data_IF_120343195810
#
_entry.id   IF_120343195810
#
_cell.length_a   1.000
_cell.length_b   1.000
_cell.length_c   1.000
_cell.angle_alpha   90.00
_cell.angle_beta   90.00
_cell.angle_gamma   90.00
#
_symmetry.space_group_name_H-M   'P 1'
#
loop_
_entity.id
_entity.type
_entity.pdbx_description
1 polymer ?
#
# COMPACT_ATOMS: atom_id res chain seq x y z
N UNK A 1 -3.31 -9.02 -12.89
CA UNK A 1 -2.21 -8.55 -13.34
C UNK A 1 -2.56 -6.94 -13.74
N UNK A 2 -2.09 -5.98 -13.26
CA UNK A 2 -1.33 -4.46 -13.59
C UNK A 2 -1.96 -4.20 -15.08
N UNK A 3 -2.65 -3.85 -14.86
CA UNK A 3 -3.37 -2.98 -16.75
C UNK A 3 -2.17 -2.97 -17.69
N UNK A 4 -1.36 -2.69 -17.41
CA UNK A 4 0.31 -2.18 -18.27
C UNK A 4 1.24 -3.30 -17.95
N UNK A 5 0.78 -4.04 -17.59
CA UNK A 5 2.06 -5.36 -17.50
C UNK A 5 3.12 -5.13 -16.76
N UNK A 6 3.54 -3.97 -15.89
CA UNK A 6 4.58 -3.72 -15.45
C UNK A 6 5.09 -4.52 -13.87
N UNK A 7 5.64 -4.82 -13.50
CA UNK A 7 6.10 -5.67 -12.27
C UNK A 7 5.34 -4.45 -10.75
N UNK A 8 5.52 -3.40 -10.96
CA UNK A 8 5.37 -1.68 -10.06
C UNK A 8 4.45 -1.65 -10.79
N UNK A 9 3.15 -1.10 -9.89
CA UNK A 9 2.30 0.15 -10.73
C UNK A 9 2.94 1.55 -10.36
N UNK A 10 2.36 2.30 -11.01
CA UNK A 10 3.23 3.51 -11.94
C UNK A 10 3.38 4.23 -9.57
N UNK A 11 4.63 4.63 -9.94
CA UNK A 11 4.62 5.36 -8.54
C UNK A 11 3.57 6.21 -7.82
N UNK A 12 3.08 7.30 -8.37
CA UNK A 12 2.07 7.87 -8.31
C UNK A 12 0.95 7.88 -8.15
N UNK A 13 0.31 6.94 -8.93
CA UNK A 13 -0.79 6.17 -8.71
C UNK A 13 -1.28 5.53 -7.51
N UNK A 14 -2.83 5.97 -7.36
CA UNK A 14 -2.81 5.40 -5.54
C UNK A 14 -2.56 3.79 -5.17
N UNK A 15 -2.38 2.97 -6.29
CA UNK A 15 -1.83 1.71 -6.38
C UNK A 15 -0.53 1.48 -6.04
N UNK A 16 0.32 2.44 -6.61
CA UNK A 16 1.78 2.45 -6.28
C UNK A 16 2.22 3.26 -4.82
N UNK A 17 1.65 4.55 -4.50
CA UNK A 17 1.59 4.88 -3.05
C UNK A 17 1.41 3.91 -2.18
N UNK A 18 0.55 2.96 -2.18
CA UNK A 18 0.44 2.16 -0.99
C UNK A 18 1.21 1.15 -1.36
N UNK A 19 1.49 0.31 -2.41
CA UNK A 19 2.62 -0.82 -2.32
C UNK A 19 3.90 0.13 -2.05
N UNK A 20 4.60 0.72 -2.28
CA UNK A 20 5.35 1.46 -1.17
C UNK A 20 5.33 1.83 -0.16
N UNK A 21 4.24 2.17 0.46
CA UNK A 21 3.97 2.12 1.69
C UNK A 21 4.15 0.31 2.56
N UNK A 22 3.52 -0.26 1.89
CA UNK A 22 3.64 -2.01 2.37
C UNK A 22 5.00 -2.72 2.46
N UNK A 23 6.42 -1.80 1.29
CA UNK A 23 7.35 -2.11 1.50
C UNK A 23 8.18 -1.64 2.05
N UNK A 24 8.00 -0.58 2.81
CA UNK A 24 8.92 0.09 3.86
C UNK A 24 7.64 -0.37 5.12
N UNK A 25 6.32 -0.44 5.81
CA UNK A 25 6.07 -0.29 6.48
C UNK A 25 5.41 -1.96 7.36
N UNK A 26 6.07 -2.30 8.54
CA UNK A 26 5.22 -3.39 8.72
C UNK A 26 3.89 -3.68 8.93
N UNK A 27 3.22 -2.62 8.31
CA UNK A 27 1.76 -2.49 8.96
C UNK A 27 1.03 -1.43 8.12
N UNK A 28 -0.17 -1.69 7.11
CA UNK A 28 -0.69 -0.13 6.74
C UNK A 28 -1.81 -0.49 6.98
N UNK A 29 -2.57 0.88 7.59
CA UNK A 29 -3.95 0.84 8.01
C UNK A 29 -4.73 2.20 6.82
N UNK A 30 -5.74 1.49 6.90
CA UNK A 30 -6.75 2.32 5.66
C UNK A 30 -6.34 4.38 6.59
N UNK A 31 -6.36 4.20 7.60
CA UNK A 31 -6.53 5.75 7.87
C UNK A 31 -5.18 6.76 6.87
N UNK A 32 -3.79 5.65 7.23
CA UNK A 32 -2.47 5.83 7.12
C UNK A 32 -2.43 5.87 5.65
N UNK A 33 -2.91 4.91 4.97
CA UNK A 33 -3.00 5.39 3.86
C UNK A 33 -4.02 6.22 3.26
N UNK A 34 -5.24 6.79 3.97
CA UNK A 34 -6.11 8.17 3.45
C UNK A 34 -5.13 9.30 3.58
N UNK A 35 -4.34 9.18 4.59
CA UNK A 35 -3.57 10.68 4.90
C UNK A 35 -2.46 11.14 4.08
N UNK A 36 -1.99 9.61 3.14
CA UNK A 36 -0.99 9.99 2.56
C UNK A 36 -1.50 10.06 0.71
N UNK A 37 -2.39 9.10 0.42
CA UNK A 37 -2.99 9.13 -0.65
C UNK A 37 -3.36 9.78 -1.19
N UNK A 38 -4.76 10.64 -0.04
CA UNK A 38 -5.73 11.25 -0.33
C UNK A 38 -6.91 10.55 -0.78
N UNK A 39 -6.68 9.38 -0.31
CA UNK A 39 -7.63 8.08 -1.04
C UNK A 39 -8.29 7.27 0.19
N UNK A 40 -9.77 7.28 0.60
CA UNK A 40 -10.32 6.34 1.67
C UNK A 40 -10.48 4.67 0.89
N UNK A 41 -10.00 4.77 -0.40
CA UNK A 41 -10.46 3.34 -1.06
C UNK A 41 -9.20 2.42 -1.36
N UNK A 42 -9.06 2.45 0.07
CA UNK A 42 -7.50 1.27 0.47
C UNK A 42 -7.83 -0.10 0.19
N UNK A 43 -8.88 -0.03 0.42
CA UNK A 43 -9.37 -1.79 0.26
C UNK A 43 -9.64 -2.57 -1.39
N UNK A 44 -9.66 -1.34 -2.54
CA UNK A 44 -10.10 -1.28 -3.91
C UNK A 44 -8.22 -1.99 -4.44
N UNK A 45 -7.20 -0.81 -3.62
CA UNK A 45 -6.09 -1.36 -4.17
C UNK A 45 -4.85 -2.17 -3.53
N UNK A 46 -5.59 -2.79 -2.31
CA UNK A 46 -4.98 -3.77 -1.95
C UNK A 46 -5.51 -5.02 -2.70
N UNK A 47 -7.14 -5.35 -3.24
CA UNK A 47 -7.65 -5.62 -4.03
C UNK A 47 -7.01 -5.88 -5.48
N UNK A 48 -5.80 -4.81 -6.28
CA UNK A 48 -5.60 -4.39 -7.27
C UNK A 48 -4.28 -5.10 -7.43
N UNK A 49 -3.62 -5.11 -6.08
CA UNK A 49 -2.18 -5.90 -5.92
C UNK A 49 -2.37 -6.98 -5.90
N UNK A 50 -3.19 -7.83 -4.82
CA UNK A 50 -3.07 -9.23 -4.65
C UNK A 50 -3.03 -9.87 -6.01
N UNK A 51 -4.30 -9.19 -7.00
CA UNK A 51 -4.63 -9.33 -8.58
C UNK A 51 -3.48 -8.84 -9.38
N UNK A 52 -2.88 -8.40 -8.88
CA UNK A 52 -0.93 -8.07 -9.67
C UNK A 52 -0.03 -9.51 -9.19
N UNK A 53 -0.53 -10.22 -8.20
CA UNK A 53 0.49 -11.22 -7.86
C UNK A 53 1.07 -10.73 -6.10
N UNK A 54 0.78 -9.46 -5.76
CA UNK A 54 1.83 -9.00 -4.37
C UNK A 54 1.04 -9.93 -3.22
N UNK A 55 1.82 -10.77 -2.49
CA UNK A 55 1.21 -11.48 -1.69
C UNK A 55 1.14 -10.47 0.03
N UNK A 56 -0.17 -9.91 0.05
CA UNK A 56 -0.61 -9.09 0.87
C UNK A 56 -1.43 -9.63 1.86
N UNK A 57 -1.06 -10.06 3.12
CA UNK A 57 -2.09 -10.54 4.40
C UNK A 57 -2.21 -9.25 4.98
N UNK A 58 -4.02 -9.94 5.56
CA UNK A 58 -4.97 -9.02 6.25
C UNK A 58 -5.10 -9.66 7.45
N UNK A 59 -4.93 -8.32 8.88
CA UNK A 59 -4.93 -9.09 10.10
C UNK A 59 -6.20 -7.86 10.59
N UNK A 60 -6.93 -8.20 11.12
CA UNK A 60 -8.37 -7.29 12.02
C UNK A 60 -7.40 -7.37 13.42
N UNK A 61 -7.59 -6.22 13.41
CA UNK A 61 -7.01 -5.71 14.72
C UNK A 61 -8.31 -4.94 15.80
N UNK A 62 -8.61 -5.35 17.06
CA UNK A 62 -9.56 -4.93 17.98
C UNK A 62 -8.95 -2.96 17.89
N UNK A 63 -10.51 -2.30 18.12
CA UNK A 63 -10.12 -0.89 18.45
C UNK A 63 -10.98 -0.46 18.89
N UNK A 64 -11.57 1.20 19.14
CA UNK A 64 -12.46 1.70 19.34
C UNK A 64 -12.23 3.14 18.61
N UNK A 65 -13.71 3.80 18.30
CA UNK A 65 -13.65 5.52 17.96
C UNK A 65 -14.38 5.95 19.28
N UNK A 66 -14.64 7.42 18.37
CA UNK A 66 -15.60 7.95 19.86
C UNK A 66 -16.82 7.55 20.11
N UNK A 67 -17.25 6.84 19.36
CA UNK A 67 -18.43 6.01 19.58
C UNK A 67 -18.99 4.42 19.86
N UNK A 68 -17.94 3.83 19.70
CA UNK A 68 -18.40 2.46 19.98
C UNK A 68 -16.65 1.48 19.67
N UNK A 69 -16.65 0.54 20.42
CA UNK A 69 -15.37 -0.70 19.82
C UNK A 69 -15.41 -1.06 18.62
N UNK A 70 -14.49 -0.97 17.48
CA UNK A 70 -14.62 -1.24 16.45
C UNK A 70 -13.61 -2.54 15.73
N UNK A 71 -13.39 -3.23 14.79
CA UNK A 71 -12.59 -3.59 13.76
C UNK A 71 -11.24 -3.03 12.94
N UNK A 72 -10.71 -2.80 12.65
CA UNK A 72 -10.04 -2.26 11.23
C UNK A 72 -9.15 -3.46 10.76
N UNK A 73 -9.16 -3.19 9.87
CA UNK A 73 -7.97 -3.86 9.17
C UNK A 73 -6.62 -3.48 8.86
N UNK A 74 -5.49 -4.57 8.91
CA UNK A 74 -4.12 -4.01 9.27
C UNK A 74 -3.73 -4.73 7.86
N UNK A 75 -2.81 -4.24 6.75
CA UNK A 75 -2.51 -5.18 5.63
C UNK A 75 -0.77 -5.01 5.41
N UNK A 76 -0.35 -6.49 5.44
CA UNK A 76 1.29 -6.69 5.50
C UNK A 76 1.70 -7.02 4.21
N UNK A 77 3.04 -6.99 4.05
CA UNK A 77 3.32 -7.80 2.59
C UNK A 77 4.03 -9.56 3.72
N UNK A 78 3.46 -10.30 3.03
CA UNK A 78 3.64 -11.60 3.57
C UNK A 78 5.29 -11.70 3.91
N UNK A 79 6.34 -12.35 5.10
CA UNK A 79 7.52 -12.67 4.98
C UNK A 79 8.18 -12.98 3.82
N UNK A 80 7.59 -14.09 2.61
CA UNK A 80 8.07 -14.34 1.70
C UNK A 80 9.06 -12.91 0.91
N UNK A 81 8.13 -11.99 1.13
CA UNK A 81 8.45 -10.77 -0.04
C UNK A 81 10.27 -10.86 0.35
N UNK A 82 11.03 -10.69 -0.21
CA UNK A 82 12.37 -10.23 -0.30
C UNK A 82 12.53 -8.60 -1.04
N UNK A 83 12.71 -8.00 -0.22
CA UNK A 83 13.14 -6.33 -0.32
C UNK A 83 14.33 -6.04 -1.01
N UNK A 84 14.98 -5.88 -2.54
CA UNK A 84 15.91 -5.57 -3.10
C UNK A 84 15.90 -3.97 -3.87
N UNK A 85 17.07 -4.14 -4.81
CA UNK A 85 17.27 -2.89 -5.05
C UNK A 85 15.68 -2.31 -5.89
N UNK A 86 15.56 -3.18 -6.55
CA UNK A 86 14.17 -2.72 -7.42
C UNK A 86 13.33 -2.20 -6.78
N UNK A 87 12.79 -2.77 -5.33
CA UNK A 87 12.03 -2.39 -4.12
C UNK A 87 12.54 -0.92 -3.63
N UNK A 88 13.41 -0.85 -3.39
CA UNK A 88 13.93 0.32 -2.88
C UNK A 88 14.07 1.32 -3.79
N UNK A 89 14.66 1.23 -4.87
CA UNK A 89 14.06 2.39 -6.16
C UNK A 89 12.93 2.51 -6.18
N UNK A 90 11.66 1.68 -6.23
CA UNK A 90 10.26 2.08 -6.73
C UNK A 90 9.75 2.77 -4.78
N UNK A 91 10.72 1.99 -3.92
CA UNK A 91 9.89 3.42 -2.83
C UNK A 91 10.57 4.66 -2.81
N UNK A 92 11.61 4.69 -3.64
CA UNK A 92 12.60 5.96 -3.84
C UNK A 92 11.40 7.00 -4.60
N UNK A 93 10.82 6.36 -6.06
CA UNK A 93 10.50 7.01 -6.87
C UNK A 93 9.00 7.36 -6.37
N UNK A 94 8.22 6.36 -5.34
CA UNK A 94 6.72 6.87 -4.84
C UNK A 94 7.34 8.26 -3.87
N UNK A 95 8.10 8.45 -3.01
CA UNK A 95 8.82 9.24 -2.14
C UNK A 95 8.40 10.37 -3.16
N UNK A 96 9.16 10.85 -4.19
CA UNK A 96 9.44 11.64 -5.47
C UNK A 96 8.34 12.19 -5.91
N UNK A 97 7.30 11.29 -6.31
CA UNK A 97 6.44 11.89 -6.80
C UNK A 97 4.74 11.78 -5.40
N UNK A 98 4.89 11.88 -4.23
CA UNK A 98 4.24 12.23 -3.50
C UNK A 98 4.90 13.86 -2.85
N UNK A 99 6.10 14.15 -3.11
CA UNK A 99 6.46 15.44 -2.90
C UNK A 99 6.38 16.72 -4.74
N UNK A 100 5.75 15.76 -5.69
CA UNK A 100 5.09 16.11 -6.55
C UNK A 100 6.51 16.33 -8.02
N UNK A 101 7.77 15.72 -7.43
CA UNK A 101 8.96 15.66 -8.54
C UNK A 101 8.52 15.00 -9.54
N UNK A 102 8.01 14.02 -9.07
CA UNK A 102 7.34 12.74 -10.33
C UNK A 102 6.15 12.78 -10.29
N UNK A 103 5.57 12.75 -12.17
CA UNK A 103 4.53 13.11 -12.03
C UNK A 103 3.62 11.66 -12.04
#
# INVERSE_FOLDING_TARGET
>A
MSSDGLIFPRPWTCAGQLLGQLLVEAGVTHRRFDGLASSMRAAIYIKRLRDAGWPIQTSLVAGANRFERVRYAVYRLADVVTIGTAEEEFVAACGLAAEGVLP
#
